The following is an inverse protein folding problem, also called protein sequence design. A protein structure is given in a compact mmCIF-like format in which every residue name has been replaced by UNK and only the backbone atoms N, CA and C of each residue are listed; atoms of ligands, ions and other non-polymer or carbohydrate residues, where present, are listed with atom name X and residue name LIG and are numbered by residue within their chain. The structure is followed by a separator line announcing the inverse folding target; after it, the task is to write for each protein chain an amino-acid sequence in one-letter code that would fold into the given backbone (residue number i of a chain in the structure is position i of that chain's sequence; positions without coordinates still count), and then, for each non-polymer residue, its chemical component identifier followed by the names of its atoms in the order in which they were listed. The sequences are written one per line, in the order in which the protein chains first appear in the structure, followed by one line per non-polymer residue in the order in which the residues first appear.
data_IF_804665712739
#
_entry.id   IF_804665712739
#
_cell.length_a   1.000
_cell.length_b   1.000
_cell.length_c   1.000
_cell.angle_alpha   90.00
_cell.angle_beta   90.00
_cell.angle_gamma   90.00
#
_symmetry.space_group_name_H-M   'P 1'
#
loop_
_entity.id
_entity.type
_entity.pdbx_description
1 polymer ?
#
# COMPACT_ATOMS: atom_id res chain seq x y z
N UNK A 1 -4.55 -15.94 -2.81
CA UNK A 1 -3.38 -15.22 -1.61
C UNK A 1 -1.81 -15.57 -2.46
N UNK A 2 -1.65 -14.52 -1.39
CA UNK A 2 0.03 -13.90 -1.66
C UNK A 2 0.69 -14.40 -0.71
N UNK A 3 2.05 -15.21 -0.93
CA UNK A 3 3.13 -15.18 0.48
C UNK A 3 3.42 -14.09 0.95
N UNK A 4 3.54 -12.92 0.40
CA UNK A 4 4.22 -11.45 0.55
C UNK A 4 3.18 -10.88 1.44
N UNK A 5 1.50 -11.15 1.33
CA UNK A 5 0.98 -10.66 2.61
C UNK A 5 0.37 -11.26 3.59
N UNK A 6 1.42 -9.79 5.06
CA UNK A 6 1.78 -10.50 5.70
C UNK A 6 0.62 -9.99 7.19
N UNK A 7 0.04 -10.55 8.25
CA UNK A 7 -0.36 -10.23 9.42
C UNK A 7 1.08 -9.91 10.06
N UNK A 8 1.33 -8.68 10.59
CA UNK A 8 2.37 -8.23 11.30
C UNK A 8 1.59 -7.86 12.67
N UNK A 9 2.39 -8.62 13.85
CA UNK A 9 1.94 -8.41 15.58
C UNK A 9 3.21 -7.90 15.99
N UNK A 10 4.27 -7.23 15.01
CA UNK A 10 5.56 -7.36 15.94
C UNK A 10 6.69 -6.14 15.05
N UNK A 11 7.44 -5.05 15.28
CA UNK A 11 7.89 -4.45 14.57
C UNK A 11 9.89 -4.30 15.27
N UNK A 12 10.98 -3.98 14.84
CA UNK A 12 12.21 -4.53 15.33
C UNK A 12 12.35 -5.78 16.75
N UNK A 13 11.88 -6.64 16.44
CA UNK A 13 12.01 -7.55 17.62
C UNK A 13 11.34 -7.53 18.85
N UNK A 14 9.94 -6.76 19.05
CA UNK A 14 8.94 -5.81 19.91
C UNK A 14 7.95 -5.99 19.33
N UNK A 15 6.47 -6.29 20.16
CA UNK A 15 5.31 -6.18 20.01
C UNK A 15 4.84 -4.53 19.54
N UNK A 16 3.82 -4.69 18.37
CA UNK A 16 3.75 -3.72 17.58
C UNK A 16 3.27 -2.75 18.89
N UNK A 17 3.89 -1.12 18.84
CA UNK A 17 3.64 -0.13 19.33
C UNK A 17 1.93 0.02 18.49
N UNK A 18 1.71 1.03 19.38
CA UNK A 18 0.31 1.80 19.70
C UNK A 18 -0.63 2.57 17.85
N UNK A 19 0.87 3.49 17.68
CA UNK A 19 0.84 3.93 16.51
C UNK A 19 0.92 3.36 15.83
N UNK A 20 1.52 2.32 15.32
CA UNK A 20 1.44 1.40 13.93
C UNK A 20 0.65 -0.05 13.98
N UNK A 21 -0.59 0.31 14.82
CA UNK A 21 -1.97 -0.49 14.59
C UNK A 21 -1.50 -1.95 15.21
N UNK A 22 -1.21 -1.96 16.22
CA UNK A 22 -1.35 -3.05 17.16
C UNK A 22 -2.65 -3.68 17.76
N UNK A 23 -3.26 -4.53 17.78
CA UNK A 23 -2.32 -5.62 18.43
C UNK A 23 -1.97 -6.36 16.85
N UNK A 24 -2.40 -5.86 16.12
CA UNK A 24 -2.98 -6.64 14.75
C UNK A 24 -2.70 -5.80 13.44
N UNK A 25 -1.62 -5.84 12.65
CA UNK A 25 -2.02 -5.34 11.65
C UNK A 25 -1.60 -5.67 9.96
N UNK A 26 -2.60 -5.41 9.29
CA UNK A 26 -1.95 -6.18 7.83
C UNK A 26 -1.29 -5.01 6.93
N UNK A 27 -0.22 -6.14 6.49
CA UNK A 27 0.63 -5.42 5.44
C UNK A 27 0.77 -6.17 4.06
N UNK A 28 0.72 -5.29 2.96
CA UNK A 28 0.89 -5.26 1.50
C UNK A 28 2.04 -4.83 1.07
N UNK A 29 3.18 -5.65 1.00
CA UNK A 29 4.79 -4.28 0.79
C UNK A 29 4.17 -3.89 -0.94
N UNK A 30 3.61 -4.05 -1.83
CA UNK A 30 3.73 -3.92 -2.89
C UNK A 30 2.53 -2.65 -3.59
N UNK A 31 1.49 -2.33 -2.41
CA UNK A 31 0.32 -1.49 -2.61
C UNK A 31 0.69 -0.27 -1.60
N UNK A 32 -0.17 0.88 -1.93
CA UNK A 32 0.04 2.36 -1.07
C UNK A 32 -0.42 1.51 0.81
N UNK A 33 0.10 2.59 1.10
CA UNK A 33 0.21 1.89 2.46
C UNK A 33 -1.17 2.55 2.87
N UNK A 34 -2.24 3.16 2.54
CA UNK A 34 -3.87 2.63 2.91
C UNK A 34 -4.04 1.44 3.11
N UNK A 35 -4.01 0.68 2.14
CA UNK A 35 -4.05 -1.07 2.10
C UNK A 35 -4.07 -2.00 3.38
N UNK A 36 -2.78 -1.37 4.18
CA UNK A 36 -2.24 -1.97 5.01
C UNK A 36 -3.12 -1.48 6.37
N UNK A 37 -4.65 -1.86 6.72
CA UNK A 37 -5.08 -1.84 7.79
C UNK A 37 -4.46 -1.97 9.42
N UNK A 38 -5.28 -1.00 10.11
CA UNK A 38 -4.72 -0.93 11.55
C UNK A 38 -5.57 -1.78 12.24
N UNK A 39 -4.91 -2.14 13.54
CA UNK A 39 -5.92 -2.81 14.37
C UNK A 39 -7.20 -3.69 14.19
N UNK A 40 -6.93 -4.74 13.18
CA UNK A 40 -7.92 -5.50 13.33
C UNK A 40 -8.31 -6.31 13.86
N UNK A 41 -9.53 -5.99 14.07
CA UNK A 41 -10.63 -6.89 14.96
C UNK A 41 -11.71 -7.81 14.39
N UNK A 42 -11.64 -7.99 13.26
CA UNK A 42 -12.52 -8.89 12.22
C UNK A 42 -12.18 -8.93 10.63
N UNK A 43 -12.25 -10.08 9.87
CA UNK A 43 -12.03 -10.71 8.84
C UNK A 43 -12.81 -11.04 8.29
N UNK A 44 -13.74 -10.81 7.17
CA UNK A 44 -14.87 -11.51 6.71
C UNK A 44 -14.15 -11.53 5.14
N UNK A 45 -14.46 -12.86 4.74
CA UNK A 45 -14.58 -13.51 3.36
C UNK A 45 -16.01 -12.97 2.44
N UNK A 46 -16.16 -12.23 1.71
CA UNK A 46 -17.00 -11.40 0.62
C UNK A 46 -17.00 -12.55 -0.57
N UNK A 47 -18.53 -12.86 -0.97
CA UNK A 47 -18.12 -13.00 -2.70
C UNK A 47 -17.91 -11.72 -3.65
N UNK A 48 -18.55 -10.55 -2.48
CA UNK A 48 -18.33 -9.61 -3.50
C UNK A 48 -17.39 -8.39 -2.98
N UNK A 49 -16.95 -7.61 -3.93
CA UNK A 49 -15.03 -6.60 -3.54
C UNK A 49 -16.05 -5.76 -2.99
N UNK A 50 -15.53 -5.58 -1.42
CA UNK A 50 -15.96 -4.67 -0.50
C UNK A 50 -15.62 -2.82 -0.50
N UNK A 51 -16.25 -2.23 0.14
CA UNK A 51 -16.10 -0.93 0.26
C UNK A 51 -14.93 -0.63 0.75
N UNK A 52 -13.86 0.03 0.71
CA UNK A 52 -12.77 0.81 1.05
C UNK A 52 -12.38 1.95 1.91
N UNK A 53 -11.84 2.37 2.93
CA UNK A 53 -11.98 3.88 3.61
C UNK A 53 -12.28 4.94 2.79
N UNK A 54 -10.62 4.77 2.04
CA UNK A 54 -10.32 5.83 1.46
C UNK A 54 -11.01 5.87 -0.01
N UNK A 55 -11.31 5.00 -1.13
CA UNK A 55 -11.86 4.87 -2.16
C UNK A 55 -13.42 5.50 -1.73
N UNK A 56 -14.43 5.14 -0.61
CA UNK A 56 -15.56 5.85 -0.13
C UNK A 56 -15.90 7.48 0.19
N UNK A 57 -14.14 7.52 0.58
CA UNK A 57 -14.39 8.76 1.00
C UNK A 57 -13.87 10.05 -0.33
N UNK A 58 -12.98 9.35 -1.15
CA UNK A 58 -12.49 10.18 -2.18
C UNK A 58 -12.48 9.39 -3.42
N UNK A 59 -13.07 8.62 -4.22
CA UNK A 59 -13.00 7.39 -4.90
C UNK A 59 -12.12 8.05 -6.29
N UNK A 60 -11.97 9.25 -6.57
CA UNK A 60 -11.59 9.79 -7.91
C UNK A 60 -9.78 10.14 -7.43
N UNK A 61 -9.10 9.98 -5.86
CA UNK A 61 -7.90 9.63 -5.55
C UNK A 61 -7.52 8.37 -5.33
N UNK A 62 -8.23 7.35 -4.97
CA UNK A 62 -8.00 6.08 -4.00
C UNK A 62 -8.66 5.02 -5.07
N UNK A 63 -8.48 4.02 -5.82
CA UNK A 63 -9.32 2.86 -6.17
C UNK A 63 -8.46 1.82 -5.00
N UNK A 64 -9.44 0.90 -5.77
CA UNK A 64 -9.60 -0.55 -4.88
C UNK A 64 -8.28 -1.12 -4.43
N UNK A 65 -7.42 -1.61 -5.76
CA UNK A 65 -6.35 -2.28 -5.83
C UNK A 65 -5.04 -1.18 -5.25
N UNK A 66 -4.56 -0.38 -5.71
CA UNK A 66 -3.75 0.49 -5.19
C UNK A 66 -2.93 0.14 -5.21
N UNK A 67 -2.08 -0.58 -6.45
CA UNK A 67 -0.57 -0.76 -6.51
C UNK A 67 0.49 0.05 -6.70
N UNK A 68 1.41 0.20 -6.31
CA UNK A 68 2.47 1.22 -6.21
C UNK A 68 2.60 1.67 -7.68
N UNK A 69 2.58 2.57 -8.69
CA UNK A 69 2.88 2.56 -10.26
C UNK A 69 3.53 4.28 -9.71
N UNK A 70 4.68 4.40 -10.56
CA UNK A 70 5.41 5.82 -10.84
C UNK A 70 4.52 6.30 -12.04
N UNK A 71 4.21 5.21 -13.06
CA UNK A 71 3.64 5.69 -14.02
C UNK A 71 2.17 6.78 -14.20
N UNK A 72 1.89 6.49 -12.87
CA UNK A 72 0.41 6.70 -12.54
C UNK A 72 0.09 7.70 -11.39
N UNK A 73 0.40 8.73 -11.67
CA UNK A 73 0.23 10.02 -10.83
C UNK A 73 -0.89 10.31 -9.84
N UNK A 74 -0.91 10.28 -9.03
CA UNK A 74 -1.94 10.94 -8.39
C UNK A 74 -2.79 12.47 -8.44
N UNK A 75 -4.40 12.55 -8.40
CA UNK A 75 -4.12 13.95 -9.25
C UNK A 75 -3.54 14.96 -8.09
N UNK A 76 -3.38 15.37 -7.42
CA UNK A 76 -2.85 16.02 -6.83
C UNK A 76 -1.25 16.23 -6.81
N UNK A 77 -0.58 15.03 -7.42
CA UNK A 77 1.55 14.71 -7.02
C UNK A 77 1.69 13.92 -7.99
N UNK A 78 2.67 13.83 -8.02
CA UNK A 78 3.47 12.97 -9.04
C UNK A 78 3.93 11.66 -7.94
N UNK A 79 3.80 10.44 -8.71
CA UNK A 79 4.55 9.40 -7.81
C UNK A 79 5.35 8.85 -8.41
N UNK A 80 6.11 9.20 -9.34
CA UNK A 80 7.54 8.96 -9.45
C UNK A 80 8.84 9.09 -8.75
N UNK A 81 8.58 9.91 -7.81
CA UNK A 81 9.58 10.04 -6.76
C UNK A 81 9.06 10.06 -5.66
N UNK A 82 9.54 8.92 -4.79
CA UNK A 82 9.17 9.23 -3.08
C UNK A 82 10.28 9.63 -2.18
N UNK A 83 10.34 10.36 -1.35
CA UNK A 83 10.63 10.86 0.17
C UNK A 83 11.51 9.78 1.21
N UNK A 84 12.85 8.97 0.94
CA UNK A 84 12.62 8.09 1.50
C UNK A 84 12.96 8.48 3.30
N UNK A 85 12.57 7.87 4.25
CA UNK A 85 12.80 8.20 5.74
C UNK A 85 14.18 7.56 6.07
N UNK A 86 14.90 7.65 7.14
CA UNK A 86 14.88 9.40 7.40
C UNK A 86 14.90 10.25 6.44
N UNK A 87 14.50 12.16 6.84
CA UNK A 87 15.03 12.89 5.89
C UNK A 87 14.57 14.23 6.19
N UNK A 88 15.89 14.99 6.14
CA UNK A 88 15.82 16.16 6.53
C UNK A 88 15.37 17.51 5.79
N UNK A 89 15.07 18.78 5.95
CA UNK A 89 14.28 20.00 5.22
C UNK A 89 15.80 20.09 4.17
N UNK A 90 16.59 20.17 4.80
CA UNK A 90 18.01 20.52 4.24
C UNK A 90 18.75 19.53 3.60
N UNK A 91 18.82 18.14 3.51
CA UNK A 91 18.72 17.39 2.94
C UNK A 91 17.70 16.02 2.75
N UNK A 92 16.97 16.40 1.53
CA UNK A 92 15.68 15.87 0.85
C UNK A 92 16.47 14.43 0.30
N UNK A 93 15.56 13.77 0.99
CA UNK A 93 16.27 12.11 0.30
C UNK A 93 15.57 11.32 -0.70
N UNK A 94 14.90 12.10 -1.69
CA UNK A 94 14.20 11.66 -3.00
C UNK A 94 14.99 10.61 -3.58
N UNK A 95 14.22 9.43 -3.83
CA UNK A 95 14.67 8.61 -4.87
C UNK A 95 13.18 7.92 -5.64
N UNK A 96 13.66 7.47 -6.78
CA UNK A 96 12.17 7.09 -7.54
C UNK A 96 11.74 5.92 -7.03
N UNK A 97 10.28 6.07 -7.34
CA UNK A 97 9.57 4.93 -6.87
C UNK A 97 9.95 3.55 -7.93
N UNK A 98 9.84 2.60 -7.48
CA UNK A 98 9.67 1.52 -8.05
C UNK A 98 8.47 1.20 -8.33
N UNK A 99 8.38 0.33 -9.57
CA UNK A 99 7.10 -0.38 -9.80
C UNK A 99 6.72 -1.51 -8.67
N UNK A 100 5.46 -1.87 -8.24
CA UNK A 100 5.05 -2.57 -7.30
C UNK A 100 5.79 -2.40 -5.99
N UNK A 101 6.28 -1.29 -6.00
CA UNK A 101 7.60 -0.88 -4.54
C UNK A 101 8.53 -1.89 -4.76
N UNK A 102 9.10 -2.19 -5.90
CA UNK A 102 10.26 -2.99 -6.18
C UNK A 102 9.94 -4.69 -5.72
N UNK A 103 8.83 -5.02 -5.94
CA UNK A 103 8.47 -6.64 -5.77
C UNK A 103 7.85 -7.39 -7.28
N UNK A 104 8.05 -6.09 -7.92
CA UNK A 104 7.19 -6.63 -9.74
C UNK A 104 7.57 -7.94 -9.91
N UNK A 105 9.00 -8.72 -9.92
CA UNK A 105 9.46 -9.95 -10.25
C UNK A 105 7.74 -10.71 -9.64
N UNK A 106 7.65 -10.48 -8.44
CA UNK A 106 6.80 -11.85 -7.45
C UNK A 106 5.11 -10.99 -7.77
N UNK A 107 5.18 -10.12 -7.84
CA UNK A 107 3.33 -9.94 -8.42
C UNK A 107 2.99 -9.81 -9.48
N UNK A 108 3.52 -8.91 -10.55
CA UNK A 108 3.22 -8.72 -11.57
C UNK A 108 2.41 -9.70 -11.99
N UNK A 109 2.47 -11.17 -12.12
CA UNK A 109 1.45 -11.73 -12.62
C UNK A 109 0.21 -12.08 -11.94
N UNK A 110 -0.17 -11.84 -10.94
CA UNK A 110 -1.19 -11.51 -10.55
C UNK A 110 -2.17 -10.15 -10.90
N UNK A 111 -1.66 -9.26 -11.76
CA UNK A 111 -2.45 -8.33 -12.25
C UNK A 111 -2.27 -8.15 -13.65
N UNK A 112 -1.96 -9.12 -14.71
CA UNK A 112 -1.46 -9.50 -16.28
C UNK A 112 -2.85 -8.77 -16.77
N UNK A 113 -2.89 -8.14 -17.69
CA UNK A 113 -4.18 -8.12 -18.77
C UNK A 113 -5.20 -6.91 -17.57
N UNK A 114 -4.69 -6.94 -16.87
CA UNK A 114 -5.40 -5.52 -15.99
C UNK A 114 -4.74 -4.05 -16.46
N UNK A 115 -6.13 -2.94 -16.50
CA UNK A 115 -5.08 -1.58 -17.13
C UNK A 115 -5.15 -0.92 -15.29
N UNK A 116 -3.42 -0.91 -15.46
CA UNK A 116 -3.05 -0.62 -13.95
C UNK A 116 -3.24 0.80 -13.70
N UNK A 117 -3.83 1.29 -14.73
CA UNK A 117 -3.90 2.80 -14.65
C UNK A 117 -5.55 3.57 -14.37
N UNK A 118 -6.33 2.30 -14.69
CA UNK A 118 -7.54 2.12 -14.22
C UNK A 118 -7.85 2.18 -12.62
N UNK A 119 -7.11 1.26 -11.64
CA UNK A 119 -6.83 0.88 -10.49
C UNK A 119 -6.18 1.34 -9.65
N UNK A 120 -5.39 2.56 -9.80
CA UNK A 120 -4.52 2.76 -8.92
C UNK A 120 -4.92 3.49 -7.39
#
# INVERSE_FOLDING_TARGET
MHPLTLMAVGLYGKTLPNQNGAPLRLVVPWKYGFKSIKSIVEINVTAEQPQTSWQSLQPSEYGFYANVNPEVDHPRWSQKYERRLPSSIFKPNRVPTLPFNGYEAEVASLYQGMDLSRYY
#
